data_IF_257193557291
#
_entry.id   IF_257193557291
#
_cell.length_a   1.000
_cell.length_b   1.000
_cell.length_c   1.000
_cell.angle_alpha   90.00
_cell.angle_beta   90.00
_cell.angle_gamma   90.00
#
_symmetry.space_group_name_H-M   'P 1'
#
loop_
_entity.id
_entity.type
_entity.pdbx_description
1 polymer ?
#
# COMPACT_ATOMS: atom_id res chain seq x y z
N UNK A 1 19.92 30.35 1.50
CA UNK A 1 19.93 30.09 3.20
C UNK A 1 19.41 28.34 3.54
N UNK A 2 19.35 28.24 4.35
CA UNK A 2 19.05 26.77 4.44
C UNK A 2 17.63 27.39 5.95
N UNK A 3 16.54 26.59 4.81
CA UNK A 3 15.39 26.50 5.47
C UNK A 3 14.77 25.50 5.99
N UNK A 4 15.04 25.32 7.64
CA UNK A 4 14.44 24.53 8.47
C UNK A 4 12.95 24.08 7.94
N UNK A 5 12.85 23.15 7.70
CA UNK A 5 10.56 22.70 7.53
C UNK A 5 10.58 21.99 9.06
N UNK A 6 9.52 23.52 10.28
CA UNK A 6 8.98 22.40 10.81
C UNK A 6 7.33 22.50 10.90
N UNK A 7 7.24 20.78 11.28
CA UNK A 7 6.16 19.63 11.50
C UNK A 7 5.81 20.03 12.61
N UNK A 8 4.62 20.80 12.73
CA UNK A 8 4.02 21.02 13.86
C UNK A 8 3.12 19.98 14.48
N UNK A 9 3.12 18.82 14.80
CA UNK A 9 2.10 17.65 15.64
C UNK A 9 1.02 18.15 16.08
N UNK A 10 -0.13 17.82 16.06
CA UNK A 10 -1.86 18.71 17.06
C UNK A 10 -2.30 17.32 17.18
N UNK A 11 -2.59 16.98 18.51
CA UNK A 11 -3.58 15.88 19.05
C UNK A 11 -4.82 16.59 18.78
N UNK A 12 -5.71 16.24 17.55
CA UNK A 12 -6.61 16.52 17.14
C UNK A 12 -7.56 14.97 17.06
N UNK A 13 -8.25 14.79 17.76
CA UNK A 13 -9.38 13.65 17.72
C UNK A 13 -10.46 13.61 16.47
N UNK A 14 -9.54 12.79 15.73
CA UNK A 14 -10.60 12.13 14.54
C UNK A 14 -9.99 10.86 14.38
N UNK A 15 -10.26 10.06 12.70
CA UNK A 15 -10.82 9.55 12.13
C UNK A 15 -10.00 7.50 12.03
N UNK A 16 -10.45 6.48 12.43
CA UNK A 16 -9.44 5.17 12.06
C UNK A 16 -9.97 3.89 13.49
N UNK A 17 -10.67 3.19 13.55
CA UNK A 17 -11.00 2.39 14.38
C UNK A 17 -10.64 0.64 14.42
N UNK A 18 -11.42 0.06 15.21
CA UNK A 18 -11.06 -1.35 15.68
C UNK A 18 -12.59 -2.17 16.22
N UNK A 19 -13.51 -2.93 15.79
CA UNK A 19 -14.12 -3.38 16.40
C UNK A 19 -15.05 -4.63 15.06
N UNK A 20 -15.53 -5.68 15.08
CA UNK A 20 -16.17 -6.46 14.39
C UNK A 20 -17.68 -7.71 15.30
N UNK A 21 -18.70 -6.68 14.32
CA UNK A 21 -20.01 -7.11 14.48
C UNK A 21 -20.77 -7.95 13.38
N UNK A 22 -21.08 -9.74 13.39
CA UNK A 22 -21.64 -9.93 11.98
C UNK A 22 -22.74 -9.24 11.43
N UNK A 23 -23.96 -8.39 12.29
CA UNK A 23 -24.77 -7.65 12.06
C UNK A 23 -24.87 -6.50 11.17
N UNK A 24 -23.68 -6.10 11.61
CA UNK A 24 -22.63 -4.33 10.72
C UNK A 24 -22.11 -4.40 9.06
N UNK A 25 -22.55 -3.79 8.07
CA UNK A 25 -22.33 -3.74 7.06
C UNK A 25 -22.05 -2.40 6.88
N UNK A 26 -20.58 -2.07 7.04
CA UNK A 26 -20.21 -0.55 6.73
C UNK A 26 -19.83 -0.47 4.98
N UNK A 27 -20.43 1.04 4.84
CA UNK A 27 -20.58 1.50 3.77
C UNK A 27 -19.78 3.32 3.42
N UNK A 28 -18.59 3.10 2.58
CA UNK A 28 -18.38 4.37 3.01
C UNK A 28 -19.24 5.80 3.14
N UNK A 29 -18.53 7.24 3.35
CA UNK A 29 -18.72 8.28 3.41
C UNK A 29 -18.21 8.72 2.36
N UNK A 30 -18.81 9.48 1.13
CA UNK A 30 -17.98 10.15 0.41
C UNK A 30 -17.03 11.99 0.55
N UNK A 31 -16.82 11.96 2.20
CA UNK A 31 -15.77 12.94 2.39
C UNK A 31 -14.55 12.61 2.17
N UNK A 32 -14.29 11.77 2.57
CA UNK A 32 -12.97 11.52 2.91
C UNK A 32 -12.23 11.38 1.42
N UNK A 33 -12.80 11.56 -0.14
CA UNK A 33 -12.39 11.26 -1.19
C UNK A 33 -12.78 12.69 -1.90
N UNK A 34 -13.40 13.26 -1.09
CA UNK A 34 -14.06 15.13 -1.91
C UNK A 34 -14.48 15.78 -0.76
N UNK A 35 -13.43 17.22 -0.78
CA UNK A 35 -13.82 17.63 0.30
C UNK A 35 -15.33 18.75 0.32
N UNK A 36 -16.11 18.50 -0.21
CA UNK A 36 -17.02 18.58 -0.81
C UNK A 36 -18.52 18.54 0.23
N UNK A 37 -18.32 17.34 1.15
CA UNK A 37 -19.45 16.49 1.49
C UNK A 37 -19.13 16.58 2.75
N UNK A 38 -19.63 17.77 3.81
CA UNK A 38 -19.14 17.65 5.06
C UNK A 38 -20.04 17.08 6.09
N UNK A 39 -21.42 16.87 5.63
CA UNK A 39 -22.45 16.32 6.36
C UNK A 39 -22.69 14.99 7.23
N UNK A 40 -22.73 15.02 8.32
CA UNK A 40 -22.88 13.58 8.84
C UNK A 40 -24.13 13.32 9.44
N UNK A 41 -25.13 11.72 9.56
CA UNK A 41 -25.45 11.38 10.45
C UNK A 41 -25.32 11.06 11.78
N UNK A 42 -26.57 11.61 12.85
CA UNK A 42 -26.25 10.85 14.06
C UNK A 42 -27.08 9.35 14.19
N UNK A 43 -26.94 8.17 14.50
CA UNK A 43 -27.50 7.44 14.93
C UNK A 43 -28.93 7.09 14.64
N UNK A 44 -30.12 7.39 13.75
CA UNK A 44 -31.52 7.51 14.36
C UNK A 44 -32.21 6.66 13.14
N UNK A 45 -33.26 6.83 13.14
CA UNK A 45 -34.11 6.13 12.28
C UNK A 45 -34.66 6.52 11.77
N UNK A 46 -34.50 6.50 9.90
CA UNK A 46 -34.67 7.28 8.55
C UNK A 46 -35.75 6.58 7.93
N UNK A 47 -36.78 7.04 7.27
CA UNK A 47 -37.62 6.56 6.08
C UNK A 47 -37.00 6.26 4.75
N UNK A 48 -36.44 5.74 4.07
CA UNK A 48 -36.26 5.60 2.59
C UNK A 48 -37.13 5.89 1.78
N UNK A 49 -37.01 6.87 1.27
CA UNK A 49 -38.12 7.37 0.05
C UNK A 49 -37.28 7.10 -1.42
N UNK A 50 -37.52 6.54 -2.46
CA UNK A 50 -37.43 6.48 -3.80
C UNK A 50 -37.16 7.88 -4.87
N UNK A 51 -36.04 8.44 -4.88
CA UNK A 51 -35.71 10.02 -5.35
C UNK A 51 -35.61 9.72 -7.09
N UNK A 52 -35.31 8.45 -7.26
CA UNK A 52 -35.05 8.52 -8.82
C UNK A 52 -33.47 8.43 -8.80
N UNK A 53 -33.18 9.53 -10.14
CA UNK A 53 -31.85 9.38 -9.85
C UNK A 53 -31.68 11.17 -9.55
N UNK A 54 -32.08 11.50 -8.93
CA UNK A 54 -31.64 13.08 -8.28
C UNK A 54 -31.28 14.08 -9.32
N UNK A 55 -31.54 13.88 -10.64
CA UNK A 55 -31.01 14.93 -11.48
C UNK A 55 -31.99 16.13 -11.20
N UNK A 56 -32.95 16.28 -10.97
CA UNK A 56 -34.23 17.25 -10.48
C UNK A 56 -34.34 17.17 -8.87
N UNK A 57 -35.23 18.46 -8.64
CA UNK A 57 -35.74 18.09 -6.98
C UNK A 57 -36.61 17.03 -6.97
N UNK A 58 -36.85 16.46 -5.90
CA UNK A 58 -37.80 15.47 -5.56
C UNK A 58 -38.15 16.10 -3.68
N UNK A 59 -39.87 16.83 -4.07
CA UNK A 59 -40.02 17.38 -2.91
C UNK A 59 -40.71 16.05 -1.74
N UNK A 60 -40.94 14.73 -2.53
CA UNK A 60 -41.56 13.75 -1.53
C UNK A 60 -40.54 13.12 -0.96
N UNK A 61 -39.02 13.49 -0.65
CA UNK A 61 -37.68 13.26 0.02
C UNK A 61 -37.59 14.13 1.32
N UNK A 62 -38.47 14.97 1.17
CA UNK A 62 -38.72 15.99 2.24
C UNK A 62 -38.36 15.10 4.11
N UNK A 63 -37.47 15.58 4.56
CA UNK A 63 -37.29 14.87 6.44
C UNK A 63 -36.91 13.30 6.28
N UNK A 64 -37.42 12.75 4.71
CA UNK A 64 -36.29 11.41 4.20
C UNK A 64 -35.18 11.13 4.63
N UNK A 65 -34.60 10.42 4.08
CA UNK A 65 -33.25 10.28 3.21
C UNK A 65 -33.94 9.27 1.91
N UNK A 66 -32.99 10.60 0.82
CA UNK A 66 -33.36 9.79 -0.35
C UNK A 66 -32.65 8.96 -0.70
N UNK A 67 -33.37 7.74 -1.51
CA UNK A 67 -32.92 6.55 -2.08
C UNK A 67 -32.43 6.81 -3.47
N UNK A 68 -31.15 7.03 -3.75
CA UNK A 68 -31.16 7.21 -5.58
C UNK A 68 -30.29 6.46 -6.34
N UNK A 69 -30.56 5.86 -7.77
CA UNK A 69 -29.60 5.24 -8.18
C UNK A 69 -28.52 6.39 -9.11
N UNK A 70 -27.00 5.97 -8.98
CA UNK A 70 -26.25 6.81 -9.78
C UNK A 70 -26.19 7.35 -11.23
N UNK A 71 -26.17 8.36 -11.50
CA UNK A 71 -26.59 8.78 -12.85
C UNK A 71 -25.07 9.69 -13.01
N UNK A 72 -24.57 9.03 -14.37
CA UNK A 72 -23.10 10.09 -14.44
C UNK A 72 -22.98 11.72 -14.86
N UNK A 73 -24.09 11.69 -15.40
CA UNK A 73 -24.66 13.13 -16.29
C UNK A 73 -25.01 13.91 -15.27
N UNK A 74 -25.55 13.79 -14.65
CA UNK A 74 -26.19 14.51 -13.19
C UNK A 74 -25.69 14.82 -11.60
N UNK A 75 -24.14 14.62 -11.62
CA UNK A 75 -23.64 13.62 -10.51
C UNK A 75 -23.48 14.37 -9.05
N UNK A 76 -23.47 16.04 -9.42
CA UNK A 76 -23.24 17.00 -8.50
C UNK A 76 -24.80 17.26 -8.19
N UNK A 77 -25.41 17.71 -9.05
CA UNK A 77 -26.74 18.12 -8.94
C UNK A 77 -27.28 17.45 -8.26
N UNK A 78 -28.20 16.01 -8.42
CA UNK A 78 -27.94 15.12 -7.41
C UNK A 78 -28.19 15.10 -6.26
N UNK A 79 -27.20 15.01 -4.99
CA UNK A 79 -27.05 15.01 -4.12
C UNK A 79 -27.31 16.92 -4.02
N UNK A 80 -26.85 18.06 -4.86
CA UNK A 80 -27.34 19.07 -4.26
C UNK A 80 -28.94 19.64 -4.50
N UNK A 81 -29.68 18.85 -5.46
CA UNK A 81 -31.22 18.94 -5.79
C UNK A 81 -31.56 18.02 -4.30
N UNK A 82 -31.15 17.15 -3.74
CA UNK A 82 -31.88 16.50 -2.32
C UNK A 82 -32.08 17.61 -1.43
N UNK A 83 -30.72 18.36 -1.17
CA UNK A 83 -30.45 19.67 -0.36
C UNK A 83 -31.78 20.58 -0.74
N UNK A 84 -32.33 20.88 -1.62
CA UNK A 84 -33.26 21.76 -2.44
C UNK A 84 -34.46 21.34 -1.80
N UNK A 85 -34.04 19.64 -1.66
CA UNK A 85 -35.27 18.95 -1.81
C UNK A 85 -35.90 18.62 0.07
N UNK A 86 -34.98 19.44 0.74
CA UNK A 86 -35.48 19.29 2.31
C UNK A 86 -34.76 17.21 3.03
N UNK A 87 -34.40 17.25 1.57
CA UNK A 87 -34.00 15.58 2.15
C UNK A 87 -33.02 16.13 3.64
N UNK A 88 -33.27 14.63 4.71
CA UNK A 88 -31.67 14.64 5.86
C UNK A 88 -30.46 13.98 5.21
N UNK A 89 -30.65 13.64 4.04
CA UNK A 89 -29.51 12.80 3.59
C UNK A 89 -29.43 12.08 2.38
N UNK A 90 -28.49 11.49 1.64
CA UNK A 90 -29.15 10.75 0.35
C UNK A 90 -27.84 9.64 0.26
N UNK A 91 -28.81 8.88 -0.08
CA UNK A 91 -28.26 7.51 -0.46
C UNK A 91 -27.82 6.63 -1.93
N UNK A 92 -26.62 7.07 -2.43
CA UNK A 92 -26.74 6.58 -4.20
C UNK A 92 -26.60 5.49 -4.21
N UNK A 93 -26.83 4.45 -5.33
CA UNK A 93 -26.56 3.03 -5.80
C UNK A 93 -26.30 2.81 -6.92
N UNK A 94 -25.06 1.12 -7.00
CA UNK A 94 -25.71 1.35 -9.03
C UNK A 94 -26.71 0.66 -9.33
N UNK A 95 -27.47 0.92 -10.46
CA UNK A 95 -28.18 -0.54 -11.09
C UNK A 95 -27.91 -1.72 -11.16
N UNK A 96 -29.22 -2.63 -11.26
CA UNK A 96 -28.42 -3.75 -10.63
C UNK A 96 -27.32 -4.18 -12.43
N UNK A 97 -26.48 -5.30 -11.51
CA UNK A 97 -25.54 -5.19 -13.17
C UNK A 97 -24.41 -4.34 -13.29
N UNK A 98 -24.47 -2.88 -12.79
CA UNK A 98 -23.44 -1.87 -12.74
C UNK A 98 -22.85 -2.01 -11.88
N UNK A 99 -21.51 -1.55 -11.63
CA UNK A 99 -20.75 -1.29 -11.08
C UNK A 99 -20.90 0.17 -10.01
N UNK A 100 -20.29 0.00 -8.70
CA UNK A 100 -20.61 1.46 -8.18
C UNK A 100 -19.51 2.23 -9.02
N UNK A 101 -19.68 3.27 -9.50
CA UNK A 101 -18.90 4.43 -10.18
C UNK A 101 -18.88 5.64 -9.32
N UNK A 102 -17.57 5.74 -9.26
CA UNK A 102 -17.00 7.30 -8.23
C UNK A 102 -17.72 8.41 -8.45
N UNK A 103 -17.83 9.11 -7.74
CA UNK A 103 -18.66 10.73 -7.19
C UNK A 103 -18.24 11.55 -8.09
N UNK A 104 -17.51 12.09 -9.05
CA UNK A 104 -16.43 13.17 -9.01
C UNK A 104 -16.91 14.49 -9.89
N UNK A 105 -16.12 15.73 -9.23
CA UNK A 105 -16.43 17.03 -9.49
C UNK A 105 -15.98 17.48 -10.47
N UNK A 106 -16.80 18.51 -11.19
CA UNK A 106 -15.98 19.19 -12.19
C UNK A 106 -15.52 21.00 -12.11
N UNK A 107 -14.50 21.34 -12.55
CA UNK A 107 -14.43 22.36 -12.36
C UNK A 107 -14.15 22.97 -10.92
N UNK A 108 -14.55 24.83 -10.54
CA UNK A 108 -15.03 24.99 -9.20
C UNK A 108 -15.80 24.45 -8.42
N UNK A 109 -16.73 23.29 -8.61
CA UNK A 109 -17.54 22.51 -8.03
C UNK A 109 -16.74 22.17 -7.07
N UNK A 110 -15.44 21.76 -6.55
CA UNK A 110 -14.73 21.35 -5.84
C UNK A 110 -14.69 22.37 -4.60
N UNK A 111 -14.51 23.41 -4.58
CA UNK A 111 -14.42 24.43 -3.65
C UNK A 111 -15.69 24.78 -3.11
N UNK A 112 -17.27 24.40 -3.29
CA UNK A 112 -18.24 24.48 -2.56
C UNK A 112 -18.60 23.35 -1.40
N UNK A 113 -18.44 23.38 -0.28
CA UNK A 113 -19.25 22.57 0.08
C UNK A 113 -21.06 21.89 0.43
N UNK A 114 -21.05 21.10 0.90
CA UNK A 114 -22.77 20.56 0.56
C UNK A 114 -22.64 20.40 2.19
N UNK A 115 -23.65 20.82 3.01
CA UNK A 115 -23.95 20.25 4.36
C UNK A 115 -25.41 19.05 4.47
N UNK A 116 -25.89 18.60 3.48
CA UNK A 116 -26.03 17.35 3.85
C UNK A 116 -25.51 15.98 3.86
N UNK A 117 -26.10 15.33 4.67
CA UNK A 117 -24.95 13.70 4.75
C UNK A 117 -25.24 12.87 3.47
N UNK A 118 -24.34 12.68 2.71
CA UNK A 118 -24.29 11.46 1.77
C UNK A 118 -23.37 10.04 1.81
N UNK A 119 -23.70 9.61 0.97
CA UNK A 119 -22.83 7.89 0.80
C UNK A 119 -23.39 7.35 -0.66
N UNK A 120 -22.05 6.44 -1.17
CA UNK A 120 -23.03 5.40 -2.15
C UNK A 120 -22.65 4.37 -1.11
N UNK A 121 -24.21 3.49 -1.92
CA UNK A 121 -24.15 2.03 -1.60
C UNK A 121 -24.15 1.07 -2.23
N UNK A 122 -23.81 0.06 -1.58
CA UNK A 122 -24.05 -1.46 -2.37
C UNK A 122 -25.74 -1.85 -2.53
N UNK A 123 -26.01 -1.95 -3.58
CA UNK A 123 -27.68 -2.34 -3.59
C UNK A 123 -28.08 -3.60 -2.26
N UNK A 124 -28.18 -3.33 -1.60
CA UNK A 124 -28.58 -4.61 -0.47
C UNK A 124 -29.96 -5.02 -0.86
N UNK A 125 -30.55 -6.32 -0.70
CA UNK A 125 -31.55 -6.91 -1.15
C UNK A 125 -32.25 -6.31 0.00
N UNK A 126 -32.29 -6.37 1.17
CA UNK A 126 -33.17 -6.18 2.53
C UNK A 126 -33.11 -4.80 2.56
N UNK A 127 -31.94 -3.68 2.19
CA UNK A 127 -32.41 -2.13 2.28
C UNK A 127 -33.17 -1.54 1.39
N UNK A 128 -33.29 -2.23 0.12
CA UNK A 128 -34.25 -1.96 -0.97
C UNK A 128 -36.09 -3.30 -0.30
N UNK A 129 -35.64 -4.31 0.32
CA UNK A 129 -36.97 -4.81 0.84
C UNK A 129 -37.38 -4.03 1.93
N UNK A 130 -36.98 -3.29 2.53
CA UNK A 130 -37.26 -2.14 4.13
C UNK A 130 -37.91 -1.24 3.21
N UNK A 131 -37.22 -0.41 2.53
CA UNK A 131 -37.98 0.86 1.86
C UNK A 131 -39.21 0.28 0.95
N UNK A 132 -39.30 -1.06 0.23
CA UNK A 132 -40.86 -1.42 -0.45
C UNK A 132 -41.46 -1.25 0.39
N UNK A 133 -41.50 -1.77 2.02
CA UNK A 133 -42.71 -2.01 2.83
C UNK A 133 -42.74 -0.54 3.91
N UNK A 134 -41.89 0.40 3.65
CA UNK A 134 -42.20 1.41 4.19
C UNK A 134 -41.53 1.14 6.24
N UNK A 135 -40.55 0.30 5.93
CA UNK A 135 -39.93 0.33 7.31
C UNK A 135 -38.57 0.99 7.79
N UNK A 136 -38.68 1.77 8.64
CA UNK A 136 -37.63 2.76 8.95
C UNK A 136 -36.11 1.77 9.15
N UNK A 137 -35.26 2.30 8.61
CA UNK A 137 -33.71 1.43 8.40
C UNK A 137 -32.53 2.84 9.36
N UNK A 138 -32.35 1.99 9.77
CA UNK A 138 -30.87 3.04 10.56
C UNK A 138 -29.70 3.26 9.99
N UNK A 139 -28.98 4.78 9.73
CA UNK A 139 -28.52 5.10 8.86
C UNK A 139 -26.94 5.51 9.95
N UNK A 140 -26.60 5.56 9.93
CA UNK A 140 -25.65 6.05 10.55
C UNK A 140 -23.39 6.41 10.40
N UNK A 141 -22.99 7.06 10.40
CA UNK A 141 -21.67 7.32 10.34
C UNK A 141 -20.95 6.25 11.70
N UNK A 142 -20.05 5.22 11.20
CA UNK A 142 -18.66 5.03 12.23
C UNK A 142 -17.82 6.18 12.56
N UNK A 143 -17.89 6.38 13.25
CA UNK A 143 -16.63 7.68 13.89
C UNK A 143 -16.00 6.44 14.82
N UNK A 144 -14.27 6.95 14.80
CA UNK A 144 -12.99 6.05 14.35
C UNK A 144 -11.99 6.92 15.11
N UNK A 145 -10.99 6.35 15.42
CA UNK A 145 -9.72 7.10 15.52
C UNK A 145 -8.09 6.82 14.63
N UNK A 146 -7.81 7.46 13.48
CA UNK A 146 -6.57 7.31 13.07
C UNK A 146 -5.34 8.64 13.45
N UNK A 147 -4.23 7.65 13.99
CA UNK A 147 -3.05 8.44 14.32
C UNK A 147 -2.89 9.97 13.69
N UNK A 148 -2.95 10.05 12.56
CA UNK A 148 -2.06 11.24 11.30
C UNK A 148 -2.91 11.64 10.59
N UNK A 149 -3.02 13.01 11.60
CA UNK A 149 -3.89 14.15 10.58
C UNK A 149 -2.15 14.68 10.18
N UNK A 150 -2.62 15.40 8.57
CA UNK A 150 -1.18 16.20 8.76
C UNK A 150 -1.84 17.63 7.84
N UNK A 151 -0.49 19.10 7.90
CA UNK A 151 -0.91 19.88 7.58
C UNK A 151 0.27 20.25 6.24
N UNK A 152 -0.17 20.64 5.60
CA UNK A 152 1.30 21.14 4.44
C UNK A 152 0.99 22.63 4.42
N UNK A 153 2.14 23.09 4.79
CA UNK A 153 2.16 24.96 5.10
C UNK A 153 3.39 25.08 3.44
N UNK A 154 2.86 25.94 2.44
CA UNK A 154 4.02 26.58 1.47
C UNK A 154 4.98 27.69 1.73
N UNK A 155 5.80 28.19 0.92
CA UNK A 155 6.87 28.63 1.29
C UNK A 155 6.38 30.06 1.70
N UNK A 156 5.25 30.42 1.28
CA UNK A 156 4.81 31.96 2.07
C UNK A 156 4.00 32.02 3.24
N UNK A 157 3.94 30.88 3.91
CA UNK A 157 3.26 30.40 5.22
C UNK A 157 1.68 29.84 4.86
N UNK A 158 0.80 30.20 3.67
CA UNK A 158 -0.39 29.52 3.84
C UNK A 158 -1.00 28.39 3.28
N UNK A 159 -1.70 27.71 3.91
CA UNK A 159 -1.92 26.53 3.58
C UNK A 159 -2.18 25.97 2.87
N UNK A 160 -1.31 24.73 2.25
CA UNK A 160 -1.22 24.23 1.02
C UNK A 160 -1.76 22.82 0.65
N UNK A 161 -2.47 22.52 2.15
CA UNK A 161 -2.58 20.52 1.79
C UNK A 161 -2.91 20.48 3.32
N UNK A 162 -4.00 19.91 3.85
CA UNK A 162 -4.34 18.74 4.93
C UNK A 162 -4.66 17.92 4.59
N UNK A 163 -4.43 16.78 5.77
CA UNK A 163 -4.92 15.21 4.79
C UNK A 163 -4.91 14.36 5.97
N UNK A 164 -5.38 12.63 6.39
CA UNK A 164 -4.90 12.01 7.22
C UNK A 164 -4.30 10.78 6.70
N UNK A 165 -2.85 10.57 6.67
CA UNK A 165 -2.53 9.56 6.17
C UNK A 165 -3.20 8.60 6.72
N UNK A 166 -3.54 7.59 5.80
CA UNK A 166 -4.75 6.31 5.93
C UNK A 166 -3.90 4.89 6.22
N UNK A 167 -2.48 5.27 6.66
CA UNK A 167 -1.83 4.30 7.67
C UNK A 167 -0.97 5.10 8.56
N UNK A 168 -0.71 4.14 9.98
CA UNK A 168 0.56 4.14 10.48
C UNK A 168 2.38 4.05 9.57
N UNK A 169 2.75 5.01 9.45
CA UNK A 169 3.95 4.32 8.99
C UNK A 169 4.57 3.35 10.42
N UNK A 170 5.35 2.47 9.97
CA UNK A 170 5.75 1.52 10.86
C UNK A 170 6.32 2.58 11.78
N UNK A 171 6.35 1.98 12.88
CA UNK A 171 7.02 3.04 14.39
C UNK A 171 8.17 3.06 14.41
N UNK A 172 8.59 4.03 13.77
CA UNK A 172 10.13 4.83 13.84
C UNK A 172 10.01 5.75 12.60
N UNK A 173 10.61 7.12 12.73
CA UNK A 173 11.60 7.55 13.12
C UNK A 173 11.28 9.11 13.69
N UNK A 174 10.07 9.56 13.50
CA UNK A 174 9.40 10.78 13.95
C UNK A 174 10.11 11.88 14.94
N UNK A 175 11.24 11.61 15.34
CA UNK A 175 12.41 12.32 16.61
C UNK A 175 13.58 11.42 17.00
N UNK A 176 13.77 10.40 16.15
CA UNK A 176 15.18 9.83 16.28
C UNK A 176 16.49 10.48 15.97
N UNK A 177 17.72 10.46 16.30
CA UNK A 177 18.62 11.26 15.74
C UNK A 177 19.37 9.97 15.00
N UNK A 178 19.36 10.27 13.94
CA UNK A 178 20.15 9.36 12.57
C UNK A 178 21.60 10.16 11.63
N UNK A 179 22.04 9.22 11.24
CA UNK A 179 22.90 10.03 10.28
C UNK A 179 22.30 9.59 9.21
N UNK A 180 22.49 10.63 8.16
CA UNK A 180 21.50 11.04 7.26
C UNK A 180 22.71 11.05 5.81
N UNK A 181 22.62 10.41 5.10
CA UNK A 181 23.47 9.79 3.36
C UNK A 181 22.52 10.26 2.58
N UNK A 182 22.66 11.43 1.96
CA UNK A 182 21.82 11.54 0.60
C UNK A 182 22.33 10.98 -0.24
N UNK A 183 21.49 10.09 -1.22
CA UNK A 183 21.51 9.63 -2.36
C UNK A 183 21.30 10.12 -3.77
N UNK A 184 20.16 10.93 -3.55
CA UNK A 184 19.38 11.57 -4.54
C UNK A 184 18.94 12.56 -3.88
N UNK A 185 18.99 14.07 -4.28
CA UNK A 185 18.74 14.73 -4.18
C UNK A 185 17.50 15.46 -5.40
N UNK A 186 16.42 15.36 -4.87
CA UNK A 186 15.25 15.75 -6.38
C UNK A 186 15.50 15.57 -7.77
N UNK A 187 16.03 14.44 -7.84
CA UNK A 187 16.75 13.57 -9.21
C UNK A 187 15.40 13.12 -9.99
N UNK A 188 15.84 13.72 -11.63
CA UNK A 188 14.39 12.54 -12.14
C UNK A 188 14.80 11.47 -12.56
N UNK A 189 14.49 10.10 -12.27
CA UNK A 189 14.25 8.97 -13.03
C UNK A 189 13.01 9.05 -14.06
N UNK A 190 13.92 8.30 -14.89
CA UNK A 190 13.23 8.12 -15.97
C UNK A 190 13.00 6.89 -16.75
N UNK A 191 12.43 5.44 -16.85
CA UNK A 191 12.78 4.43 -17.59
C UNK A 191 13.60 3.41 -16.70
N UNK A 192 14.34 2.75 -17.87
CA UNK A 192 15.18 1.46 -16.88
C UNK A 192 16.64 1.91 -17.05
N UNK A 193 17.14 2.69 -17.26
CA UNK A 193 18.40 4.18 -17.37
C UNK A 193 18.01 4.36 -16.04
N UNK A 194 16.69 4.51 -15.40
CA UNK A 194 16.90 5.13 -13.95
C UNK A 194 17.98 6.42 -13.65
N UNK A 195 18.37 6.70 -12.23
CA UNK A 195 19.28 7.56 -12.17
C UNK A 195 19.71 6.75 -11.42
N UNK A 196 21.53 7.21 -11.58
CA UNK A 196 22.34 6.74 -11.06
C UNK A 196 23.49 7.21 -9.94
N UNK A 197 24.04 6.94 -8.64
CA UNK A 197 24.71 7.83 -7.39
C UNK A 197 25.69 6.96 -7.35
N UNK A 198 26.96 7.37 -6.81
CA UNK A 198 27.87 6.19 -6.76
C UNK A 198 28.48 6.56 -5.41
N UNK A 199 28.09 6.52 -4.02
CA UNK A 199 28.26 7.02 -2.16
C UNK A 199 29.37 6.45 -2.28
N UNK A 200 30.22 7.18 -1.13
CA UNK A 200 30.69 6.04 0.06
C UNK A 200 29.98 5.60 1.25
N UNK A 201 29.94 4.33 1.54
CA UNK A 201 29.31 3.56 2.59
C UNK A 201 30.02 4.27 3.93
N UNK A 202 29.70 4.15 5.05
CA UNK A 202 29.77 3.91 6.34
C UNK A 202 29.63 2.84 7.17
N UNK A 203 29.99 2.42 7.98
CA UNK A 203 29.47 1.17 8.76
C UNK A 203 28.46 1.22 9.77
N UNK A 204 27.50 0.56 9.61
CA UNK A 204 26.32 0.70 10.45
C UNK A 204 25.52 -0.62 10.60
N UNK A 205 24.59 -1.02 11.97
CA UNK A 205 23.61 -2.25 12.27
C UNK A 205 22.58 -1.83 11.73
N UNK A 206 22.03 -1.09 11.24
CA UNK A 206 20.83 -0.06 10.89
C UNK A 206 20.52 0.36 9.78
N UNK A 207 20.13 0.34 8.86
CA UNK A 207 19.45 0.97 7.22
C UNK A 207 18.08 1.28 7.40
N UNK A 208 17.67 3.13 7.11
CA UNK A 208 16.03 2.58 6.46
C UNK A 208 16.28 3.81 5.21
N UNK A 209 15.69 3.05 4.51
CA UNK A 209 15.30 3.70 2.95
C UNK A 209 14.38 4.85 3.29
N UNK A 210 15.05 6.05 3.06
CA UNK A 210 13.80 6.99 2.90
C UNK A 210 13.86 7.84 1.61
N UNK A 211 12.79 7.42 1.29
CA UNK A 211 12.43 8.15 -0.41
C UNK A 211 10.98 9.07 -0.18
N UNK A 212 11.45 10.11 -1.45
CA UNK A 212 10.25 11.00 -1.57
C UNK A 212 10.39 10.95 -3.02
N UNK A 213 9.02 9.60 -3.56
CA UNK A 213 9.08 10.20 -4.94
C UNK A 213 7.44 12.05 -4.96
N UNK A 214 8.20 12.40 -5.74
CA UNK A 214 7.49 13.66 -6.33
C UNK A 214 7.13 13.94 -7.88
N UNK A 215 6.27 14.54 -8.34
CA UNK A 215 5.91 14.73 -10.11
C UNK A 215 6.86 16.44 -10.45
N UNK A 216 7.20 15.81 -11.40
CA UNK A 216 8.22 17.05 -11.79
C UNK A 216 7.71 18.35 -12.14
N UNK A 217 6.35 18.56 -12.16
CA UNK A 217 4.99 19.24 -12.47
C UNK A 217 3.89 19.35 -12.10
N UNK A 218 3.23 20.61 -11.21
CA UNK A 218 1.75 20.52 -11.33
C UNK A 218 0.73 19.92 -12.55
N UNK A 219 1.24 19.78 -13.61
CA UNK A 219 0.63 18.93 -14.63
C UNK A 219 0.81 17.54 -15.27
N UNK A 220 1.75 17.25 -14.85
CA UNK A 220 2.48 15.71 -15.10
C UNK A 220 2.22 15.00 -14.47
N UNK A 221 1.25 14.94 -13.63
CA UNK A 221 1.02 13.62 -12.85
C UNK A 221 0.47 12.63 -13.37
N UNK A 222 1.09 11.09 -13.15
CA UNK A 222 0.37 9.97 -13.81
C UNK A 222 -0.54 9.83 -12.84
N UNK A 223 -1.19 9.24 -13.79
CA UNK A 223 -2.92 8.59 -13.82
C UNK A 223 -2.75 7.39 -13.25
N UNK A 224 -1.27 6.78 -13.10
CA UNK A 224 -1.40 5.13 -13.17
C UNK A 224 0.20 5.20 -11.52
N UNK A 225 -0.41 4.19 -11.37
CA UNK A 225 0.87 3.33 -9.96
C UNK A 225 1.33 2.59 -10.57
N UNK A 226 3.10 2.94 -10.44
CA UNK A 226 4.17 2.25 -11.58
C UNK A 226 5.41 1.90 -9.77
N UNK A 227 5.37 0.64 -10.57
CA UNK A 227 6.29 -0.08 -9.69
C UNK A 227 8.20 1.13 -9.82
N UNK A 228 9.16 1.46 -8.27
CA UNK A 228 10.41 2.33 -8.52
C UNK A 228 10.84 1.03 -7.62
N UNK A 229 12.05 0.86 -8.11
CA UNK A 229 12.93 -0.39 -7.93
C UNK A 229 14.07 0.46 -7.57
N UNK A 230 14.66 0.19 -6.19
CA UNK A 230 16.77 0.18 -5.77
C UNK A 230 17.17 -0.40 -6.04
N UNK A 231 18.56 -0.60 -7.02
CA UNK A 231 19.15 -1.60 -6.83
C UNK A 231 20.87 -1.18 -6.51
N UNK A 232 21.17 -1.88 -6.31
CA UNK A 232 22.41 -1.64 -5.57
C UNK A 232 23.36 -2.57 -6.22
N UNK A 233 25.46 -1.73 -6.35
CA UNK A 233 26.27 -2.44 -6.73
C UNK A 233 27.30 -2.01 -6.17
N UNK A 234 27.97 -3.01 -5.25
CA UNK A 234 29.15 -2.60 -4.44
C UNK A 234 30.63 -2.69 -5.16
N UNK A 235 30.17 -3.97 -5.74
CA UNK A 235 31.24 -4.52 -6.75
C UNK A 235 30.72 -5.43 -7.75
N UNK A 236 31.29 -4.92 -8.94
CA UNK A 236 30.95 -5.37 -10.52
C UNK A 236 31.13 -6.70 -10.36
N UNK A 237 31.80 -7.34 -10.08
CA UNK A 237 32.42 -9.18 -9.99
C UNK A 237 31.61 -9.59 -8.79
N UNK A 238 31.10 -9.51 -7.87
CA UNK A 238 30.15 -10.10 -6.70
C UNK A 238 29.11 -10.02 -7.42
N UNK A 239 28.24 -11.81 -7.27
CA UNK A 239 26.91 -12.10 -7.46
C UNK A 239 26.04 -11.34 -6.54
N UNK A 240 25.95 -10.12 -6.05
CA UNK A 240 25.38 -9.34 -5.10
C UNK A 240 25.53 -7.62 -6.02
N UNK A 241 26.22 -8.15 -6.87
CA UNK A 241 25.71 -6.82 -8.04
C UNK A 241 24.26 -6.57 -8.45
N UNK A 242 23.66 -5.24 -8.41
CA UNK A 242 22.68 -5.20 -8.91
C UNK A 242 21.28 -5.60 -8.37
N UNK A 243 21.63 -6.24 -7.52
CA UNK A 243 19.94 -6.47 -6.33
C UNK A 243 19.47 -5.92 -5.96
N UNK A 244 18.18 -5.76 -5.84
CA UNK A 244 17.21 -5.05 -5.34
C UNK A 244 17.52 -4.75 -3.94
N UNK A 245 17.24 -3.12 -3.46
CA UNK A 245 17.56 -3.21 -2.31
C UNK A 245 16.50 -2.40 -1.60
N UNK A 246 15.16 -2.10 -2.52
CA UNK A 246 14.01 -1.97 -2.00
C UNK A 246 12.74 -1.11 -2.91
N UNK A 247 11.73 -1.88 -2.67
CA UNK A 247 10.72 -1.34 -3.78
C UNK A 247 9.68 -0.28 -2.88
N UNK A 248 8.83 0.16 -4.11
CA UNK A 248 7.67 0.92 -3.61
C UNK A 248 7.02 1.27 -5.03
N UNK A 249 5.60 1.63 -4.55
CA UNK A 249 4.99 2.00 -5.58
C UNK A 249 3.85 3.15 -5.64
N UNK A 250 4.31 3.96 -7.28
CA UNK A 250 3.77 5.97 -6.83
C UNK A 250 2.21 5.49 -6.50
N UNK A 251 2.37 6.88 -5.34
CA UNK A 251 0.60 7.00 -5.96
C UNK A 251 -0.10 7.45 -7.06
N UNK A 252 -1.32 7.13 -7.02
CA UNK A 252 -2.09 8.10 -7.70
C UNK A 252 -2.23 9.34 -8.05
N UNK A 253 -1.69 9.78 -8.80
CA UNK A 253 -1.41 11.46 -9.36
C UNK A 253 -1.07 12.06 -7.87
N UNK A 254 -0.39 11.69 -7.37
CA UNK A 254 0.55 12.17 -5.93
C UNK A 254 2.21 12.12 -5.44
N UNK A 255 1.90 12.61 -4.45
CA UNK A 255 3.06 12.62 -3.76
C UNK A 255 3.94 10.90 -3.06
N UNK A 256 4.37 11.14 -1.89
CA UNK A 256 4.77 10.06 -1.33
C UNK A 256 6.23 10.17 -0.32
N UNK A 257 5.83 9.32 0.79
CA UNK A 257 6.91 8.62 1.33
C UNK A 257 7.10 7.72 1.79
N UNK A 258 8.38 7.38 1.42
CA UNK A 258 8.54 5.46 1.63
C UNK A 258 9.61 5.40 2.98
N UNK A 259 9.49 4.77 4.17
CA UNK A 259 10.79 4.35 5.07
C UNK A 259 10.26 3.09 5.38
N UNK A 260 11.63 2.75 4.57
CA UNK A 260 11.73 0.62 4.79
C UNK A 260 12.68 0.50 5.47
N UNK A 261 12.95 -0.32 6.08
CA UNK A 261 13.66 -1.03 7.13
C UNK A 261 14.36 -2.23 6.12
N UNK A 262 15.86 -1.86 5.87
CA UNK A 262 16.64 -2.53 4.58
C UNK A 262 17.95 -3.15 4.96
N UNK A 263 18.00 -3.21 6.84
CA UNK A 263 19.05 -3.75 7.39
C UNK A 263 19.31 -5.00 6.95
N UNK A 264 18.27 -5.82 6.94
CA UNK A 264 18.65 -7.39 6.79
C UNK A 264 19.49 -7.49 5.45
N UNK A 265 19.22 -6.77 4.38
CA UNK A 265 20.34 -6.43 3.06
C UNK A 265 21.82 -5.52 3.32
N UNK A 266 21.92 -5.31 4.48
CA UNK A 266 23.00 -4.31 4.95
C UNK A 266 23.91 -5.87 3.77
N UNK A 267 24.37 -6.73 4.10
CA UNK A 267 25.40 -7.82 3.08
C UNK A 267 25.59 -7.70 1.54
N UNK A 268 24.26 -6.63 0.71
CA UNK A 268 24.78 -6.22 -0.28
C UNK A 268 25.53 -4.85 -0.23
N UNK A 269 25.68 -4.02 0.87
CA UNK A 269 26.60 -2.99 1.02
C UNK A 269 27.90 -3.94 1.60
N UNK A 270 28.96 -4.21 0.87
CA UNK A 270 29.97 -5.49 1.03
C UNK A 270 31.25 -4.67 0.58
N UNK A 271 30.98 -3.47 0.23
CA UNK A 271 32.38 -2.69 0.16
C UNK A 271 32.44 -0.77 0.14
N UNK A 272 32.78 -0.32 1.14
CA UNK A 272 33.11 0.84 0.89
C UNK A 272 32.70 1.99 -0.18
N UNK A 273 32.59 1.82 -1.25
CA UNK A 273 31.68 2.32 -2.40
C UNK A 273 30.87 1.84 -3.12
N UNK A 274 29.46 2.29 -3.02
CA UNK A 274 28.39 1.31 -3.62
C UNK A 274 27.32 2.28 -5.02
N UNK A 275 27.15 1.92 -5.97
CA UNK A 275 26.29 2.37 -6.69
C UNK A 275 25.04 2.07 -6.81
N UNK A 276 24.29 2.99 -6.26
CA UNK A 276 22.23 2.89 -6.55
C UNK A 276 22.31 3.53 -7.97
N UNK A 277 21.38 2.35 -8.03
CA UNK A 277 20.24 2.92 -9.54
C UNK A 277 19.02 2.69 -8.98
N UNK A 278 18.35 3.57 -8.85
CA UNK A 278 16.73 3.75 -8.82
C UNK A 278 15.93 3.87 -9.99
N UNK A 279 15.06 3.24 -10.58
CA UNK A 279 14.21 2.44 -11.85
C UNK A 279 12.72 2.42 -11.92
N UNK A 280 12.33 3.17 -12.49
CA UNK A 280 10.49 2.87 -12.92
C UNK A 280 10.59 2.18 -14.30
N UNK A 281 9.49 2.88 -14.70
CA UNK A 281 9.11 2.60 -16.28
C UNK A 281 8.73 3.56 -16.52
N UNK A 282 8.58 3.55 -18.00
CA UNK A 282 9.12 4.86 -19.08
C UNK A 282 8.60 6.44 -18.80
N UNK A 283 7.49 6.58 -17.60
CA UNK A 283 7.53 7.62 -17.55
C UNK A 283 8.34 8.59 -15.90
N UNK A 284 8.65 9.22 -16.29
CA UNK A 284 9.36 10.35 -15.46
C UNK A 284 9.16 11.00 -14.11
N UNK A 285 9.41 11.01 -13.21
CA UNK A 285 8.69 11.11 -11.75
C UNK A 285 10.62 11.69 -11.02
N UNK A 286 10.30 12.67 -9.93
CA UNK A 286 11.48 13.05 -9.22
C UNK A 286 11.25 12.43 -8.13
N UNK A 287 12.61 12.11 -7.58
CA UNK A 287 12.93 11.29 -6.20
C UNK A 287 14.07 12.34 -5.41
N UNK A 288 14.26 11.79 -4.12
CA UNK A 288 14.51 11.95 -3.30
C UNK A 288 14.91 11.02 -2.54
N UNK A 289 16.51 10.27 -2.37
CA UNK A 289 16.82 9.03 -1.79
C UNK A 289 17.71 9.57 -0.09
N UNK A 290 17.58 9.16 1.25
CA UNK A 290 18.26 8.89 1.62
C UNK A 290 18.68 7.93 2.51
N UNK A 291 20.07 7.31 2.59
CA UNK A 291 20.14 6.56 4.03
C UNK A 291 19.86 6.92 5.00
N UNK A 292 19.24 6.43 5.93
CA UNK A 292 19.03 6.80 7.72
C UNK A 292 19.66 5.73 8.54
N UNK A 293 20.89 6.34 9.19
CA UNK A 293 21.58 5.02 10.01
C UNK A 293 20.91 5.56 11.60
N UNK A 294 19.88 4.79 12.33
CA UNK A 294 19.54 5.12 13.39
C UNK A 294 20.13 5.05 14.67
N UNK A 295 20.58 6.47 15.41
CA UNK A 295 21.45 6.17 16.69
C UNK A 295 21.01 5.03 17.64
N UNK A 296 21.18 4.01 17.94
CA UNK A 296 20.66 3.17 18.80
C UNK A 296 22.11 3.56 20.24
N UNK A 297 21.33 4.20 21.31
CA UNK A 297 22.34 4.21 22.38
C UNK A 297 21.48 2.92 23.12
N UNK A 298 21.69 1.55 23.29
CA UNK A 298 21.42 0.41 23.89
C UNK A 298 22.76 0.23 24.75
N UNK A 299 22.53 0.28 26.29
CA UNK A 299 23.92 -0.22 26.85
C UNK A 299 23.79 -2.01 27.46
N UNK A 300 24.91 -2.36 26.08
CA UNK A 300 25.66 -4.13 26.53
C UNK A 300 24.23 -5.18 26.43
N UNK A 301 23.70 -5.08 25.11
CA UNK A 301 23.49 -6.33 24.64
C UNK A 301 23.99 -7.11 23.43
N UNK A 302 24.39 -8.50 23.47
CA UNK A 302 24.79 -8.93 21.61
C UNK A 302 23.94 -9.09 20.88
N UNK A 303 24.31 -7.73 20.08
CA UNK A 303 23.49 -7.94 19.17
C UNK A 303 23.74 -8.27 17.53
N UNK A 304 22.32 -9.07 17.34
CA UNK A 304 22.34 -9.98 15.67
C UNK A 304 22.67 -9.25 14.71
N UNK A 305 23.72 -9.32 13.96
CA UNK A 305 24.00 -8.31 12.83
C UNK A 305 23.78 -9.28 11.48
N UNK A 306 23.32 -9.00 10.68
CA UNK A 306 23.24 -9.57 8.98
C UNK A 306 24.33 -9.50 8.36
N UNK A 307 25.31 -10.88 8.12
CA UNK A 307 26.62 -11.17 8.13
C UNK A 307 26.75 -11.50 6.16
N UNK A 308 25.60 -12.35 6.12
CA UNK A 308 25.67 -13.08 4.69
C UNK A 308 24.18 -12.81 4.20
N UNK A 309 23.94 -13.04 2.50
CA UNK A 309 22.78 -13.11 2.05
C UNK A 309 22.74 -14.46 1.14
N UNK A 310 21.87 -15.18 0.98
CA UNK A 310 21.68 -16.36 -0.12
C UNK A 310 20.59 -16.08 -0.40
N UNK A 311 21.06 -16.09 -2.33
CA UNK A 311 19.47 -15.99 -3.11
C UNK A 311 19.13 -17.17 -3.25
N UNK A 312 17.68 -17.29 -3.27
CA UNK A 312 16.30 -18.47 -3.07
C UNK A 312 15.86 -18.07 -4.78
N UNK A 313 14.68 -17.51 -4.75
CA UNK A 313 13.91 -17.94 -5.89
C UNK A 313 13.81 -16.13 -6.21
N UNK A 314 13.52 -16.23 -7.57
CA UNK A 314 12.46 -14.80 -8.02
C UNK A 314 11.08 -15.80 -8.77
N UNK A 315 10.05 -14.30 -8.74
CA UNK A 315 9.13 -14.71 -9.43
C UNK A 315 9.49 -14.56 -11.07
N UNK A 316 8.01 -14.77 -11.89
CA UNK A 316 8.24 -14.27 -12.75
C UNK A 316 6.17 -14.92 -13.34
N UNK A 317 6.33 -15.16 -14.77
CA UNK A 317 5.19 -15.79 -15.81
C UNK A 317 4.12 -16.81 -14.53
N UNK A 318 2.54 -16.32 -13.92
CA UNK A 318 1.75 -17.40 -13.29
C UNK A 318 1.35 -18.29 -13.73
N UNK A 319 2.07 -19.02 -14.77
CA UNK A 319 1.27 -20.02 -15.65
C UNK A 319 1.65 -21.51 -14.81
N UNK A 320 0.84 -22.63 -15.45
CA UNK A 320 0.96 -24.10 -15.43
C UNK A 320 2.46 -24.34 -15.45
N UNK A 321 3.32 -23.87 -15.73
CA UNK A 321 5.02 -24.09 -15.47
C UNK A 321 5.56 -23.75 -14.26
N UNK A 322 4.81 -22.58 -13.66
CA UNK A 322 5.70 -21.91 -12.56
C UNK A 322 6.29 -22.32 -11.32
N UNK A 323 5.46 -23.22 -10.53
CA UNK A 323 6.02 -24.20 -9.93
C UNK A 323 6.80 -25.45 -10.21
N UNK A 324 6.95 -25.57 -11.23
CA UNK A 324 7.81 -26.49 -12.22
C UNK A 324 9.12 -26.03 -12.42
N UNK A 325 9.40 -24.78 -12.70
CA UNK A 325 10.48 -23.78 -12.55
C UNK A 325 11.36 -23.70 -11.16
N UNK A 326 10.38 -23.56 -10.21
CA UNK A 326 11.31 -23.98 -9.31
C UNK A 326 11.89 -25.42 -8.29
N UNK A 327 12.90 -25.48 -7.97
CA UNK A 327 13.35 -26.59 -8.05
C UNK A 327 14.15 -26.73 -6.24
N UNK A 328 14.59 -27.58 -5.24
CA UNK A 328 14.51 -27.32 -4.06
C UNK A 328 16.12 -27.09 -4.17
N UNK A 329 16.15 -26.11 -3.17
CA UNK A 329 17.95 -25.45 -3.06
C UNK A 329 18.39 -25.84 -2.07
N UNK A 330 19.71 -26.95 -2.04
CA UNK A 330 19.84 -26.79 -1.04
C UNK A 330 21.31 -26.14 -0.34
N UNK A 331 21.38 -26.02 0.86
CA UNK A 331 22.17 -25.17 1.54
C UNK A 331 22.86 -25.89 2.50
N UNK A 332 23.48 -25.04 3.32
CA UNK A 332 24.42 -25.49 4.76
C UNK A 332 24.98 -24.12 5.41
N UNK A 333 23.95 -24.42 6.83
CA UNK A 333 24.12 -22.89 7.71
C UNK A 333 25.62 -23.16 7.86
N UNK A 334 26.71 -21.72 7.86
CA UNK A 334 28.10 -21.41 8.23
C UNK A 334 27.82 -21.15 9.75
N UNK A 335 28.80 -22.00 10.70
CA UNK A 335 29.13 -22.49 12.27
C UNK A 335 28.66 -21.22 12.75
N UNK A 336 29.31 -19.88 12.58
CA UNK A 336 29.16 -18.56 12.93
C UNK A 336 27.69 -17.87 13.12
N UNK A 337 26.49 -18.77 12.33
CA UNK A 337 25.09 -18.11 12.24
C UNK A 337 24.65 -18.71 13.48
N UNK A 338 23.68 -17.23 14.22
CA UNK A 338 23.00 -17.60 15.07
C UNK A 338 21.76 -17.19 14.84
N UNK A 339 21.20 -17.20 13.59
CA UNK A 339 19.73 -16.60 13.30
C UNK A 339 19.68 -16.95 12.17
N UNK A 340 18.80 -17.52 11.19
CA UNK A 340 18.59 -17.86 9.72
C UNK A 340 16.84 -17.04 9.60
N UNK A 341 17.29 -16.16 8.78
CA UNK A 341 15.61 -15.35 8.22
C UNK A 341 15.44 -15.81 6.66
N UNK A 342 14.03 -16.02 6.51
CA UNK A 342 13.73 -15.68 5.26
C UNK A 342 13.42 -14.57 5.10
N UNK A 343 13.50 -14.03 4.06
CA UNK A 343 12.83 -12.69 3.20
C UNK A 343 12.43 -12.80 2.10
N UNK A 344 11.60 -12.18 2.09
CA UNK A 344 10.73 -12.55 0.21
C UNK A 344 10.09 -11.01 0.59
N UNK A 345 10.05 -10.43 -0.52
CA UNK A 345 9.48 -8.99 -1.22
C UNK A 345 8.23 -9.93 -2.33
N UNK A 346 7.20 -9.85 -2.43
CA UNK A 346 6.36 -10.32 -3.33
C UNK A 346 5.29 -9.73 -3.35
N UNK A 347 5.25 -8.40 -4.55
CA UNK A 347 4.06 -8.07 -5.35
C UNK A 347 4.08 -8.66 -6.22
N UNK A 348 2.28 -9.09 -6.26
CA UNK A 348 1.54 -9.32 -7.62
C UNK A 348 1.26 -8.55 -8.25
N UNK A 349 1.36 -8.44 -10.22
CA UNK A 349 0.86 -7.49 -11.00
C UNK A 349 0.25 -8.32 -12.11
N UNK A 350 -0.72 -7.59 -12.53
CA UNK A 350 -1.22 -7.94 -13.80
C UNK A 350 -0.49 -7.36 -14.83
N UNK A 351 -0.46 -8.67 -15.92
CA UNK A 351 -0.25 -8.49 -17.70
C UNK A 351 -1.02 -8.16 -18.12
N UNK A 352 -2.06 -7.88 -18.08
CA UNK A 352 -2.83 -7.47 -18.44
C UNK A 352 -4.51 -7.05 -18.08
N UNK A 353 -5.16 -5.92 -18.74
CA UNK A 353 -6.72 -6.03 -18.21
C UNK A 353 -7.50 -7.28 -17.60
N UNK A 354 -7.17 -8.02 -18.25
CA UNK A 354 -8.12 -9.03 -17.55
C UNK A 354 -7.47 -10.15 -16.90
N UNK A 355 -5.75 -10.54 -16.85
CA UNK A 355 -5.28 -11.29 -15.71
C UNK A 355 -5.58 -10.90 -14.25
N UNK A 356 -5.35 -10.98 -13.60
CA UNK A 356 -5.80 -11.17 -12.15
C UNK A 356 -4.59 -10.91 -11.09
N UNK A 357 -3.54 -11.32 -11.41
CA UNK A 357 -2.85 -11.36 -9.81
C UNK A 357 -2.44 -10.41 -8.97
N UNK A 358 -2.55 -9.26 -9.58
CA UNK A 358 -2.91 -8.03 -8.73
C UNK A 358 -3.84 -7.93 -7.55
N UNK A 359 -4.84 -8.44 -8.03
CA UNK A 359 -6.55 -8.56 -7.06
C UNK A 359 -7.27 -9.92 -7.38
N UNK A 360 -6.12 -10.96 -7.13
CA UNK A 360 -6.53 -12.68 -7.12
C UNK A 360 -5.88 -12.76 -5.96
N UNK A 361 -6.43 -13.79 -5.01
CA UNK A 361 -6.37 -14.62 -3.57
C UNK A 361 -4.95 -15.45 -4.44
N UNK A 362 -3.64 -14.93 -3.72
CA UNK A 362 -2.25 -16.03 -4.19
C UNK A 362 -1.68 -16.53 -3.79
N UNK A 363 -0.82 -17.57 -2.83
CA UNK A 363 -0.36 -17.92 -1.90
C UNK A 363 0.96 -18.30 -2.29
N UNK A 364 2.18 -17.99 -1.19
CA UNK A 364 3.69 -18.08 -1.52
C UNK A 364 3.77 -18.36 -0.50
N UNK A 365 4.45 -20.10 -0.87
CA UNK A 365 5.06 -21.23 0.31
C UNK A 365 6.35 -21.26 0.06
N UNK A 366 6.90 -21.80 1.41
CA UNK A 366 8.69 -21.83 1.04
C UNK A 366 8.13 -23.03 2.20
N UNK A 367 8.55 -24.02 1.82
CA UNK A 367 8.89 -25.37 2.43
C UNK A 367 10.73 -25.77 2.42
N UNK A 368 10.76 -25.42 4.27
CA UNK A 368 12.20 -26.14 4.34
C UNK A 368 12.05 -27.80 5.30
N UNK A 369 12.22 -28.37 4.56
CA UNK A 369 13.33 -29.80 4.45
C UNK A 369 12.01 -30.60 4.77
N UNK A 370 11.15 -30.11 4.20
CA UNK A 370 10.06 -31.12 3.73
C UNK A 370 8.91 -31.01 4.46
N UNK A 371 8.92 -30.13 5.14
CA UNK A 371 8.49 -30.44 7.19
C UNK A 371 7.46 -29.09 7.01
N UNK A 372 8.28 -27.96 7.21
CA UNK A 372 7.65 -26.67 7.93
C UNK A 372 7.21 -25.70 6.44
N UNK A 373 5.84 -25.66 6.15
CA UNK A 373 5.68 -24.98 5.10
C UNK A 373 5.18 -23.79 5.69
N UNK A 374 5.63 -22.03 5.32
CA UNK A 374 5.81 -21.17 5.63
C UNK A 374 4.58 -20.70 4.60
N UNK A 375 3.77 -19.87 4.79
CA UNK A 375 2.50 -19.62 3.77
C UNK A 375 2.62 -18.20 3.85
N UNK A 376 2.50 -17.53 2.65
CA UNK A 376 2.12 -15.64 2.94
C UNK A 376 0.99 -15.36 1.79
N UNK A 377 -0.47 -15.35 2.31
CA UNK A 377 -1.66 -15.49 1.63
C UNK A 377 -1.92 -14.00 1.58
N UNK A 378 -2.54 -13.41 0.11
CA UNK A 378 -2.67 -12.50 0.04
C UNK A 378 -4.34 -12.51 -0.08
N UNK A 379 -5.07 -12.71 1.18
CA UNK A 379 -6.33 -12.75 1.23
C UNK A 379 -7.43 -11.87 0.91
N UNK A 380 -6.57 -10.61 1.40
CA UNK A 380 -7.85 -9.26 1.11
C UNK A 380 -7.55 -9.00 -0.54
N UNK A 381 -7.10 -10.02 -1.75
CA UNK A 381 -6.61 -9.15 -3.00
C UNK A 381 -7.91 -9.41 -3.75
N UNK A 382 -8.36 -7.95 -3.84
CA UNK A 382 -9.89 -8.13 -5.19
C UNK A 382 -10.53 -7.97 -4.36
N UNK A 383 -10.39 -8.05 -2.80
CA UNK A 383 -11.69 -7.46 -1.30
C UNK A 383 -11.62 -5.98 -1.80
N UNK A 384 -13.18 -5.38 -1.32
CA UNK A 384 -12.92 -4.17 -1.00
C UNK A 384 -12.51 -4.19 0.56
N UNK A 385 -12.09 -5.03 1.48
CA UNK A 385 -11.05 -5.00 2.46
C UNK A 385 -9.53 -4.29 2.25
N UNK A 386 -8.96 -3.96 1.07
CA UNK A 386 -8.48 -2.79 0.82
C UNK A 386 -9.18 -1.75 0.86
N UNK A 387 -8.76 -0.09 0.70
CA UNK A 387 -9.14 1.00 1.14
C UNK A 387 -10.23 1.76 0.41
N UNK A 388 -11.24 0.99 -0.60
CA UNK A 388 -12.10 1.04 -1.56
C UNK A 388 -11.90 2.04 -2.68
N UNK A 389 -11.31 1.53 -4.21
CA UNK A 389 -11.04 2.08 -5.17
C UNK A 389 -10.02 1.07 -6.10
N UNK A 390 -9.63 1.93 -7.46
CA UNK A 390 -8.76 0.60 -8.09
C UNK A 390 -7.36 1.15 -7.32
N UNK A 391 -7.21 2.30 -7.10
CA UNK A 391 -6.02 1.92 -6.04
C UNK A 391 -6.13 1.81 -4.43
N UNK A 392 -6.83 0.84 -4.25
CA UNK A 392 -7.62 0.83 -3.36
C UNK A 392 -8.13 -0.53 -3.02
N UNK A 393 -8.37 -1.53 -4.09
CA UNK A 393 -8.65 -2.86 -3.85
C UNK A 393 -7.93 -3.50 -2.74
N UNK A 394 -7.61 -4.95 -2.30
CA UNK A 394 -6.93 -4.88 -1.59
C UNK A 394 -6.13 -5.65 -2.86
N UNK A 395 -4.78 -5.86 -2.89
CA UNK A 395 -3.88 -6.38 -3.78
C UNK A 395 -2.99 -7.54 -3.04
N UNK A 396 -2.15 -8.21 -4.30
CA UNK A 396 -1.51 -9.40 -4.03
C UNK A 396 -0.23 -8.63 -3.29
N UNK A 397 -0.12 -8.04 -2.05
CA UNK A 397 1.25 -7.57 -1.69
C UNK A 397 1.93 -6.49 -1.62
N UNK A 398 0.88 -5.55 -2.21
CA UNK A 398 0.96 -4.09 -2.11
C UNK A 398 0.48 -3.11 -1.90
N UNK A 399 0.59 -2.03 -1.64
CA UNK A 399 -0.90 -0.91 -1.76
C UNK A 399 -0.28 0.51 -2.69
N UNK A 400 -1.03 1.12 -2.86
CA UNK A 400 -0.99 2.56 -3.98
C UNK A 400 0.26 3.18 -2.80
N UNK A 401 0.99 4.16 -3.74
CA UNK A 401 1.90 5.22 -2.75
C UNK A 401 2.62 4.29 -1.65
N UNK A 402 2.71 3.13 -1.18
CA UNK A 402 3.74 2.63 -0.31
C UNK A 402 4.76 2.05 -0.67
N UNK A 403 5.56 2.11 0.38
CA UNK A 403 6.41 0.61 0.09
C UNK A 403 6.11 -0.67 0.06
N UNK A 404 6.54 -1.65 -0.93
CA UNK A 404 6.35 -3.10 -1.02
C UNK A 404 7.19 -3.77 0.78
N UNK A 405 6.53 -3.98 1.46
CA UNK A 405 7.32 -4.11 2.63
C UNK A 405 7.68 -5.40 2.49
N UNK A 406 8.38 -6.11 2.92
CA UNK A 406 9.10 -7.62 2.79
C UNK A 406 8.42 -8.54 4.28
N UNK A 407 8.09 -9.76 3.60
CA UNK A 407 7.75 -10.99 4.48
C UNK A 407 9.15 -11.27 5.03
N UNK A 408 9.36 -11.42 6.54
CA UNK A 408 10.37 -12.21 6.91
C UNK A 408 10.18 -12.64 8.01
N UNK A 409 10.71 -13.99 8.17
CA UNK A 409 10.48 -14.76 9.21
C UNK A 409 11.25 -15.88 9.36
N UNK A 410 11.83 -15.86 11.25
CA UNK A 410 12.98 -16.77 11.75
C UNK A 410 12.36 -18.17 11.22
N UNK A 411 13.42 -18.72 10.55
CA UNK A 411 13.53 -20.40 10.23
C UNK A 411 14.44 -20.89 11.33
N UNK A 412 15.36 -20.69 11.79
CA UNK A 412 16.73 -21.12 12.62
C UNK A 412 16.30 -22.56 13.46
N UNK A 413 15.29 -22.49 13.72
CA UNK A 413 14.87 -23.49 15.00
C UNK A 413 14.78 -25.25 14.20
N UNK A 414 14.72 -24.55 12.44
CA UNK A 414 13.70 -25.41 11.91
C UNK A 414 15.24 -26.55 10.75
N UNK A 415 16.35 -25.70 10.72
CA UNK A 415 17.59 -26.23 10.25
C UNK A 415 18.80 -27.12 10.46
N UNK A 416 19.45 -27.35 10.27
CA UNK A 416 21.02 -27.92 10.87
C UNK A 416 21.60 -26.73 10.70
N UNK A 417 21.77 -26.31 11.99
CA UNK A 417 22.52 -25.11 12.68
C UNK A 417 23.77 -25.57 12.95
N UNK A 418 24.00 -27.01 12.59
CA UNK A 418 25.61 -27.58 12.55
C UNK A 418 26.31 -27.34 11.25
N UNK A 419 25.61 -27.35 10.27
CA UNK A 419 26.21 -27.17 8.85
C UNK A 419 27.18 -28.59 8.30
N UNK A 420 26.46 -29.44 8.91
CA UNK A 420 26.99 -30.80 8.85
C UNK A 420 26.17 -31.25 7.80
N UNK A 421 24.57 -31.21 8.22
CA UNK A 421 23.88 -31.85 6.80
C UNK A 421 23.34 -30.85 5.74
N UNK A 422 22.87 -31.08 4.61
CA UNK A 422 22.51 -29.72 3.96
C UNK A 422 21.10 -29.86 4.09
N UNK A 423 20.46 -28.65 4.33
CA UNK A 423 19.22 -28.09 4.48
C UNK A 423 18.60 -27.78 2.81
N UNK A 424 17.16 -28.05 2.76
CA UNK A 424 16.54 -28.07 1.97
C UNK A 424 15.27 -27.08 1.94
N UNK A 425 15.23 -26.17 0.91
CA UNK A 425 13.69 -25.34 0.84
C UNK A 425 13.19 -25.45 -0.57
N UNK A 426 12.05 -25.06 -0.47
CA UNK A 426 11.48 -25.27 -1.90
C UNK A 426 10.78 -24.44 -2.18
N UNK A 427 10.07 -22.91 -3.19
CA UNK A 427 9.36 -22.21 -3.05
C UNK A 427 8.11 -22.91 -4.17
N UNK A 428 6.67 -22.56 -3.56
CA UNK A 428 5.78 -22.60 -5.32
C UNK A 428 4.87 -21.79 -4.84
N UNK A 429 4.14 -21.49 -5.58
CA UNK A 429 2.93 -20.22 -5.41
C UNK A 429 1.76 -20.84 -5.86
N UNK A 430 0.60 -20.83 -5.29
CA UNK A 430 -0.65 -21.31 -5.81
C UNK A 430 -1.48 -19.77 -6.11
N UNK A 431 -2.34 -19.94 -6.63
CA UNK A 431 -4.06 -19.55 -7.21
C UNK A 431 -5.35 -20.08 -6.77
N UNK A 432 -5.90 -19.13 -5.68
CA UNK A 432 -7.07 -19.72 -4.55
C UNK A 432 -6.51 -21.06 -4.20
N UNK A 433 -5.35 -21.38 -3.72
CA UNK A 433 -4.93 -22.97 -3.22
C UNK A 433 -4.86 -23.63 -4.04
N UNK A 434 -4.95 -23.54 -5.74
CA UNK A 434 -4.46 -24.42 -6.75
C UNK A 434 -3.44 -24.23 -7.41
N UNK A 435 -2.88 -25.03 -8.23
CA UNK A 435 -1.72 -25.00 -9.30
C UNK A 435 -1.87 -23.90 -10.60
N UNK A 436 -1.38 -22.51 -10.47
CA UNK A 436 -1.69 -21.62 -11.38
C UNK A 436 -2.08 -22.26 -12.48
N UNK A 437 -3.27 -22.28 -13.44
CA UNK A 437 -3.71 -22.68 -14.70
C UNK A 437 -4.74 -21.39 -15.27
N UNK A 438 -4.21 -20.48 -15.57
CA UNK A 438 -5.17 -19.80 -16.71
C UNK A 438 -5.30 -19.72 -17.85
N UNK A 439 -6.66 -19.21 -18.26
CA UNK A 439 -7.46 -19.66 -19.32
C UNK A 439 -7.22 -18.42 -20.37
N UNK A 440 -6.46 -17.22 -19.65
CA UNK A 440 -6.05 -15.95 -20.60
C UNK A 440 -4.73 -16.05 -20.63
N UNK A 441 -3.87 -14.44 -20.81
CA UNK A 441 -2.59 -14.73 -20.90
C UNK A 441 -2.28 -14.35 -19.10
N UNK A 442 -1.25 -15.19 -18.74
CA UNK A 442 -0.94 -15.40 -17.40
C UNK A 442 -0.45 -14.10 -16.85
N UNK A 443 -0.48 -13.72 -15.39
CA UNK A 443 0.06 -12.66 -14.50
C UNK A 443 1.39 -12.70 -14.67
N UNK A 444 2.08 -11.70 -13.65
CA UNK A 444 3.45 -11.64 -13.55
C UNK A 444 4.03 -11.60 -12.42
N UNK A 445 4.54 -12.50 -11.32
CA UNK A 445 4.89 -12.30 -9.65
C UNK A 445 6.16 -11.50 -9.93
N UNK A 446 6.45 -10.30 -9.52
CA UNK A 446 7.51 -9.81 -9.17
C UNK A 446 8.33 -9.83 -8.13
N UNK A 447 8.26 -11.15 -7.64
CA UNK A 447 8.55 -11.52 -6.16
C UNK A 447 10.49 -11.83 -6.19
N UNK A 448 10.86 -11.02 -5.26
CA UNK A 448 12.44 -12.11 -5.11
C UNK A 448 12.89 -12.61 -3.81
N UNK A 449 13.10 -13.72 -3.16
CA UNK A 449 14.12 -14.18 -1.64
C UNK A 449 15.16 -14.44 -1.76
N UNK A 450 15.24 -14.40 -0.23
CA UNK A 450 16.47 -14.74 -0.01
C UNK A 450 16.44 -15.35 1.57
N UNK A 451 17.58 -16.13 2.02
CA UNK A 451 18.28 -16.44 3.02
C UNK A 451 19.47 -15.34 3.87
N UNK A 452 18.61 -14.41 4.96
CA UNK A 452 19.24 -13.33 5.62
C UNK A 452 20.10 -14.50 6.73
N UNK A 453 21.38 -14.74 6.79
CA UNK A 453 22.26 -14.77 8.14
C UNK A 453 22.38 -14.02 9.24
N UNK A 454 22.11 -14.38 10.46
CA UNK A 454 22.92 -13.51 11.52
C UNK A 454 23.71 -14.17 12.51
N UNK A 455 25.14 -13.17 12.51
CA UNK A 455 25.76 -13.78 14.05
C UNK A 455 25.75 -12.39 15.03
N UNK A 456 26.31 -13.09 16.19
CA UNK A 456 26.67 -11.75 17.19
C UNK A 456 27.67 -10.68 16.54
N UNK A 457 27.55 -9.84 17.06
CA UNK A 457 28.26 -8.39 16.74
C UNK A 457 30.06 -8.97 17.43
N UNK A 458 30.87 -8.21 16.58
CA UNK A 458 31.97 -8.29 17.20
C UNK A 458 32.51 -8.23 18.49
#
# INVERSE_FOLDING_TARGET
MSGTRLAYFWHCAGLAINQFHPEVRHIQRLDVRYDWLMGSWSQMKHQLIDAGDGCEPVPSAAGAVAWEHIDIVCFRPQVKNMTKSNATGVLVHARPGNPILDMNCVGDERSTPLGIPAAIVHREPSVAQARRYGHMVTVSFQSTPSPNFFIGIDQQGALSEMGWFLYRPSSSSTGRLAWVVPVFEEVQIQGQSGAVATINMLEFDMLELDAFPSCPSQRNYSHWDHTVQLFVCCNDFSPHCNMEMGRCITAFQGIGRWLTDVSPLVPLLNNGRCTFTMKTVSWAMVVSLKLDFPLVIDNHSYKLYPFKLMSLYSGGTFDKEYNKRSQPIKFTVPASTKKVELYAVIPDHRNNENSCGEFCVTSHHFLVNGAFNHARIFDSAGSALGCHGTWLYGRGGWYDGLQVNPWRIDITTQLDMSGIEADTLLYFGLYSGQEPNPSQDPDYIVMLSYLVLYKLSP
#
